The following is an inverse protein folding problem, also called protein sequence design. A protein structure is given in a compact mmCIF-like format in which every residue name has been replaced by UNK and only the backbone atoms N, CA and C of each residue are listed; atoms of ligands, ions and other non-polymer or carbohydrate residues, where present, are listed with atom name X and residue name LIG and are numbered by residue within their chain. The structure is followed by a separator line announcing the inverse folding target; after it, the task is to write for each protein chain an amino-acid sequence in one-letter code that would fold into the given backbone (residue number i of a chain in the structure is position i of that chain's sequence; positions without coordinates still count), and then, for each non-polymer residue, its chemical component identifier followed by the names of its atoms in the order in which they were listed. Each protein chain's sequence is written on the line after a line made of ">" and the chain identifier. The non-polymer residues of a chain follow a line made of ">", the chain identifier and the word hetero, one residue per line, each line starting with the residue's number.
data_IF_784715506524
#
_entry.id   IF_784715506524
#
_cell.length_a   1.000
_cell.length_b   1.000
_cell.length_c   1.000
_cell.angle_alpha   90.00
_cell.angle_beta   90.00
_cell.angle_gamma   90.00
#
_symmetry.space_group_name_H-M   'P 1'
#
loop_
_entity.id
_entity.type
_entity.pdbx_description
1 polymer ?
#
# COMPACT_ATOMS: atom_id res chain seq x y z
N UNK A 1 -1.58 -15.99 -2.12
CA UNK A 1 -1.47 -15.13 -2.68
C UNK A 1 -0.74 -14.76 -3.49
N UNK A 2 0.16 -14.48 -4.65
CA UNK A 2 1.10 -13.91 -5.01
C UNK A 2 2.16 -12.50 -4.53
N UNK A 3 2.57 -11.58 -3.63
CA UNK A 3 2.84 -10.32 -3.48
C UNK A 3 2.37 -9.67 -4.92
N UNK A 4 1.86 -8.26 -5.63
CA UNK A 4 2.24 -7.57 -6.16
C UNK A 4 4.03 -7.07 -6.27
N UNK A 5 4.30 -6.53 -6.97
CA UNK A 5 5.83 -6.22 -6.94
C UNK A 5 5.31 -4.82 -8.55
N UNK A 6 6.14 -4.01 -7.74
CA UNK A 6 6.24 -2.86 -9.46
C UNK A 6 8.14 -2.40 -9.18
N UNK A 7 8.61 -3.25 -10.44
CA UNK A 7 10.07 -2.51 -10.64
C UNK A 7 9.73 -0.76 -10.80
N UNK A 8 10.52 0.02 -9.94
CA UNK A 8 10.10 1.99 -10.33
C UNK A 8 11.89 2.25 -9.73
N UNK A 9 12.37 2.52 -10.60
CA UNK A 9 13.06 3.95 -10.46
C UNK A 9 12.94 5.50 -10.44
N UNK A 10 13.15 5.77 -9.55
CA UNK A 10 13.15 7.32 -8.96
C UNK A 10 14.20 7.99 -9.38
N UNK A 11 14.49 8.93 -9.93
CA UNK A 11 16.15 9.75 -10.01
C UNK A 11 15.58 10.31 -8.48
N UNK A 12 17.13 10.92 -7.65
CA UNK A 12 17.07 11.48 -6.10
C UNK A 12 17.37 12.49 -6.91
N UNK A 13 17.74 13.75 -5.89
CA UNK A 13 18.58 14.96 -6.11
C UNK A 13 19.66 14.88 -5.11
N UNK A 14 21.19 14.34 -5.56
CA UNK A 14 22.19 14.30 -5.12
C UNK A 14 23.77 14.27 -6.04
N UNK A 15 24.46 14.74 -6.05
CA UNK A 15 25.49 14.82 -6.81
C UNK A 15 26.65 13.17 -6.33
N UNK A 16 25.75 12.88 -5.18
CA UNK A 16 26.51 11.11 -5.19
C UNK A 16 25.66 10.38 -4.15
N UNK A 17 25.66 9.02 -4.19
CA UNK A 17 24.58 8.51 -3.13
C UNK A 17 24.68 9.06 -1.83
N UNK A 18 26.03 9.53 -1.31
CA UNK A 18 26.06 10.24 -0.02
C UNK A 18 25.20 11.47 0.46
N UNK A 19 25.44 12.64 -0.65
CA UNK A 19 24.65 13.88 -0.59
C UNK A 19 23.29 13.52 -1.07
N UNK A 20 22.62 12.01 -1.87
CA UNK A 20 21.16 11.55 -1.96
C UNK A 20 20.70 11.25 -0.51
N UNK A 21 21.65 10.68 0.15
CA UNK A 21 21.05 10.10 1.28
C UNK A 21 21.09 10.87 2.54
N UNK A 22 21.72 11.99 2.44
CA UNK A 22 22.04 13.29 3.54
C UNK A 22 20.55 13.99 3.30
N UNK A 23 20.14 14.04 2.12
CA UNK A 23 19.12 14.85 1.37
C UNK A 23 18.00 14.43 1.98
N UNK A 24 17.74 13.35 1.82
CA UNK A 24 16.75 12.33 1.85
C UNK A 24 16.20 11.70 3.29
N UNK A 25 17.61 11.78 4.23
CA UNK A 25 17.76 11.97 5.48
C UNK A 25 17.02 13.36 6.48
N UNK A 26 17.47 14.22 5.73
CA UNK A 26 16.78 15.69 6.30
C UNK A 26 15.25 15.94 5.66
N UNK A 27 14.95 14.92 4.49
CA UNK A 27 13.79 15.31 4.70
C UNK A 27 12.55 14.42 5.00
N UNK A 28 13.06 13.21 5.60
CA UNK A 28 12.79 12.17 6.70
C UNK A 28 12.56 12.81 7.64
N UNK A 29 13.43 14.00 8.06
CA UNK A 29 14.03 14.28 9.86
C UNK A 29 12.48 15.78 9.46
N UNK A 30 12.11 15.98 8.35
CA UNK A 30 11.30 17.59 8.41
C UNK A 30 10.02 16.83 8.67
N UNK A 31 9.76 15.48 8.10
CA UNK A 31 8.28 14.88 7.75
C UNK A 31 8.29 14.67 9.16
N UNK A 32 9.54 13.70 9.74
CA UNK A 32 8.88 13.05 11.15
C UNK A 32 8.61 14.50 12.02
N UNK A 33 9.36 15.88 12.10
CA UNK A 33 9.06 16.46 13.06
C UNK A 33 7.54 17.54 12.67
N UNK A 34 7.41 17.07 11.58
CA UNK A 34 6.14 17.43 11.00
C UNK A 34 4.61 16.47 11.75
N UNK A 35 5.09 15.41 12.22
CA UNK A 35 4.39 13.78 12.79
C UNK A 35 3.23 13.38 11.85
N UNK A 36 3.80 12.66 10.90
CA UNK A 36 2.40 12.70 9.75
C UNK A 36 1.15 12.43 10.36
N UNK A 37 0.38 12.64 9.96
CA UNK A 37 -0.86 12.75 11.39
C UNK A 37 -2.34 12.33 9.99
N UNK A 38 -2.25 13.10 8.68
CA UNK A 38 -2.85 13.14 7.63
C UNK A 38 -3.24 12.51 7.01
N UNK A 39 -4.05 12.13 6.17
CA UNK A 39 -4.04 11.19 4.91
C UNK A 39 -3.24 11.73 3.73
N UNK A 40 -2.00 10.78 3.42
CA UNK A 40 -1.46 11.69 2.04
C UNK A 40 0.03 11.53 2.32
N UNK A 41 0.36 11.67 4.01
CA UNK A 41 1.40 11.91 4.57
C UNK A 41 2.49 11.10 4.08
N UNK A 42 3.78 11.75 3.58
CA UNK A 42 4.94 10.50 3.54
C UNK A 42 5.56 10.05 4.67
N UNK A 43 6.15 8.90 4.81
CA UNK A 43 6.74 8.04 5.67
C UNK A 43 7.93 7.49 5.42
N UNK A 44 9.24 8.16 5.36
CA UNK A 44 10.28 8.03 4.63
C UNK A 44 11.21 7.41 6.10
N UNK A 45 12.00 6.16 5.45
CA UNK A 45 12.75 5.39 6.51
C UNK A 45 14.13 5.41 5.99
N UNK A 46 14.95 5.76 6.32
CA UNK A 46 16.43 5.45 5.67
C UNK A 46 17.28 4.61 6.32
N UNK A 47 17.61 3.56 6.06
CA UNK A 47 18.77 2.39 6.90
C UNK A 47 20.33 2.63 5.93
N UNK A 48 21.33 2.27 6.46
CA UNK A 48 22.69 2.27 6.46
C UNK A 48 23.21 1.49 4.51
N UNK A 49 23.61 1.98 4.01
CA UNK A 49 24.47 1.42 3.27
C UNK A 49 22.83 1.85 1.92
N UNK A 50 22.42 3.39 1.96
CA UNK A 50 21.75 3.50 0.88
C UNK A 50 20.52 3.24 0.52
N UNK A 51 19.91 2.23 1.29
CA UNK A 51 18.34 1.73 1.67
C UNK A 51 17.01 2.78 1.91
N UNK A 52 16.31 2.69 1.60
CA UNK A 52 15.26 3.41 1.11
C UNK A 52 14.15 2.89 1.65
N UNK A 53 13.11 3.30 2.52
CA UNK A 53 11.48 2.58 2.55
C UNK A 53 11.00 4.04 2.40
N UNK A 54 9.95 3.92 1.73
CA UNK A 54 8.75 4.77 1.23
C UNK A 54 7.86 4.53 1.40
N UNK A 55 6.63 5.22 2.53
CA UNK A 55 5.14 4.82 2.79
C UNK A 55 4.23 5.61 2.33
N UNK A 56 3.25 6.07 2.22
CA UNK A 56 2.17 7.08 2.38
C UNK A 56 1.12 6.74 3.23
N UNK A 57 0.53 7.80 4.53
CA UNK A 57 -0.39 7.17 4.96
C UNK A 57 -1.81 7.43 4.19
N UNK A 58 -2.62 6.05 5.00
CA UNK A 58 -4.08 6.00 4.20
C UNK A 58 -4.69 7.11 5.63
N UNK A 59 -5.76 7.63 5.34
CA UNK A 59 -6.66 8.13 6.23
C UNK A 59 -7.39 7.10 7.64
N UNK A 60 -6.99 5.71 7.01
CA UNK A 60 -7.05 4.73 8.20
C UNK A 60 -5.90 4.33 8.94
N UNK A 61 -4.93 4.80 8.83
CA UNK A 61 -3.57 4.27 9.67
C UNK A 61 -2.93 3.49 8.74
N UNK A 62 -3.11 2.71 7.56
CA UNK A 62 -2.62 1.60 6.94
C UNK A 62 -2.20 1.82 6.39
N UNK A 63 -0.75 1.91 5.93
CA UNK A 63 0.36 1.99 4.89
C UNK A 63 -0.05 1.71 3.23
N UNK A 64 -0.58 2.20 2.64
CA UNK A 64 -0.60 1.73 1.47
C UNK A 64 0.55 2.54 0.28
N UNK A 65 0.97 1.63 -0.90
CA UNK A 65 1.71 0.94 -0.75
C UNK A 65 2.98 1.38 -0.03
N UNK A 66 4.13 0.34 -0.18
CA UNK A 66 5.41 0.92 0.15
C UNK A 66 6.82 0.82 -0.91
N UNK A 67 7.05 1.93 -1.27
CA UNK A 67 8.59 1.15 -1.83
C UNK A 67 9.81 1.13 -1.16
N UNK A 68 10.12 -0.24 -1.06
CA UNK A 68 11.52 -0.65 -0.78
C UNK A 68 12.76 -0.72 -1.78
N UNK A 69 13.73 0.53 -1.30
CA UNK A 69 14.80 0.51 -2.98
C UNK A 69 16.15 0.56 -2.13
N UNK A 70 16.82 1.15 -3.17
CA UNK A 70 18.59 1.97 -2.84
C UNK A 70 18.42 2.81 -3.47
N UNK A 71 19.63 3.24 -3.37
CA UNK A 71 20.33 4.62 -3.69
C UNK A 71 21.25 4.13 -4.56
N UNK A 72 21.52 3.99 -6.01
CA UNK A 72 22.48 3.89 -7.02
C UNK A 72 22.91 4.90 -7.81
N UNK A 73 23.91 4.83 -7.65
CA UNK A 73 24.67 5.53 -8.92
C UNK A 73 24.71 5.01 -10.52
N UNK A 74 23.85 5.09 -11.65
CA UNK A 74 23.93 4.46 -12.24
C UNK A 74 24.99 4.82 -13.42
N UNK A 75 25.63 4.27 -14.64
CA UNK A 75 26.75 4.85 -15.52
C UNK A 75 26.27 6.22 -16.32
N UNK A 76 24.68 6.43 -16.32
CA UNK A 76 24.48 7.65 -16.96
C UNK A 76 24.75 9.21 -16.39
N UNK A 77 25.12 9.24 -15.00
CA UNK A 77 25.24 10.06 -13.96
C UNK A 77 24.06 10.63 -12.99
N UNK A 78 23.94 10.74 -11.68
CA UNK A 78 23.31 11.29 -10.62
C UNK A 78 23.01 10.19 -10.25
N UNK A 79 22.31 9.91 -9.02
CA UNK A 79 21.83 9.49 -8.30
C UNK A 79 20.22 8.89 -8.43
N UNK A 80 20.20 7.49 -8.45
CA UNK A 80 18.57 6.73 -8.69
C UNK A 80 17.65 5.76 -7.36
N UNK A 81 16.86 6.34 -7.12
CA UNK A 81 16.36 4.92 -6.08
C UNK A 81 15.74 3.94 -6.94
N UNK A 82 16.29 2.72 -6.88
CA UNK A 82 16.04 1.81 -7.60
C UNK A 82 15.49 1.09 -6.33
N UNK A 83 13.74 0.51 -6.64
CA UNK A 83 13.04 -0.35 -6.05
C UNK A 83 12.16 -0.82 -6.28
N UNK A 84 11.47 -1.82 -5.50
CA UNK A 84 10.35 -2.48 -5.87
C UNK A 84 9.05 -1.70 -5.03
N UNK A 85 7.88 -1.14 -5.27
CA UNK A 85 6.81 -0.79 -4.59
C UNK A 85 5.86 -2.31 -4.06
N UNK A 86 5.80 -2.17 -2.98
CA UNK A 86 4.90 -3.62 -2.50
C UNK A 86 3.84 -3.37 -2.05
N UNK A 87 2.81 -3.93 -2.17
CA UNK A 87 1.02 -3.92 -1.36
C UNK A 87 1.79 -4.64 0.10
N UNK A 88 0.61 -4.22 0.83
CA UNK A 88 1.48 -3.93 2.31
C UNK A 88 0.04 -5.10 2.86
N UNK A 89 0.60 -6.04 3.95
CA UNK A 89 0.09 -7.29 3.85
C UNK A 89 -0.93 -6.71 5.48
N UNK A 90 -1.08 -5.34 5.73
CA UNK A 90 -1.83 -4.84 7.13
C UNK A 90 -3.31 -4.98 6.33
N UNK A 91 -3.71 -4.74 4.67
CA UNK A 91 -4.24 -4.47 3.99
C UNK A 91 -5.60 -5.98 3.76
N UNK A 92 -4.74 -6.93 3.33
CA UNK A 92 -5.17 -7.91 3.16
C UNK A 92 -5.54 -8.85 4.85
N UNK A 93 -4.96 -8.35 5.56
CA UNK A 93 -5.36 -8.98 6.87
C UNK A 93 -6.52 -8.25 7.35
N UNK A 94 -6.92 -7.03 7.22
CA UNK A 94 -8.31 -6.25 7.37
C UNK A 94 -9.37 -6.63 6.56
N UNK A 95 -9.01 -6.99 5.24
CA UNK A 95 -10.35 -7.72 3.82
C UNK A 95 -10.33 -8.95 4.10
N UNK A 96 -9.32 -9.70 4.50
CA UNK A 96 -9.23 -11.21 5.17
C UNK A 96 -9.93 -11.20 6.40
N UNK A 97 -10.49 -9.79 7.21
CA UNK A 97 -10.91 -10.15 8.67
C UNK A 97 -12.60 -9.76 8.27
N UNK A 98 -12.61 -8.95 7.45
CA UNK A 98 -13.98 -8.29 7.45
C UNK A 98 -14.88 -9.73 6.38
N UNK A 99 -13.98 -10.53 5.13
CA UNK A 99 -14.64 -11.27 4.93
C UNK A 99 -14.60 -13.10 5.61
N UNK A 100 -13.92 -12.87 6.31
CA UNK A 100 -14.13 -13.68 7.85
C UNK A 100 -15.51 -13.35 8.33
N UNK A 101 -15.94 -12.20 8.75
CA UNK A 101 -16.78 -11.72 10.02
C UNK A 101 -18.01 -11.99 8.57
N UNK A 102 -18.04 -11.24 7.75
CA UNK A 102 -19.20 -11.96 6.09
C UNK A 102 -19.49 -13.25 6.59
N UNK A 103 -18.41 -14.19 6.68
CA UNK A 103 -19.15 -15.88 6.60
C UNK A 103 -19.18 -15.63 8.00
N UNK A 104 -19.11 -15.57 8.76
CA UNK A 104 -19.32 -15.90 10.38
C UNK A 104 -20.83 -15.68 10.21
N UNK A 105 -21.02 -14.60 9.69
CA UNK A 105 -22.44 -13.61 9.41
C UNK A 105 -23.70 -14.73 8.81
N UNK A 106 -23.14 -14.89 7.99
CA UNK A 106 -23.72 -15.90 6.93
C UNK A 106 -23.99 -17.37 7.23
N UNK A 107 -22.76 -17.88 7.92
CA UNK A 107 -23.09 -19.11 8.58
C UNK A 107 -23.80 -19.18 9.56
N UNK A 108 -24.06 -18.18 10.90
CA UNK A 108 -24.56 -17.84 11.49
C UNK A 108 -26.10 -17.64 11.32
N UNK A 109 -26.74 -16.96 9.91
CA UNK A 109 -27.76 -17.03 9.59
C UNK A 109 -27.97 -17.84 9.03
N UNK A 110 -27.26 -19.36 8.32
CA UNK A 110 -27.71 -20.35 7.74
C UNK A 110 -28.30 -21.31 8.58
N UNK A 111 -27.27 -21.36 9.90
CA UNK A 111 -27.67 -22.14 11.26
C UNK A 111 -29.00 -21.59 11.86
N UNK A 112 -29.61 -20.51 12.42
CA UNK A 112 -30.52 -19.74 12.45
C UNK A 112 -31.56 -20.33 11.22
N UNK A 113 -31.60 -20.44 9.95
CA UNK A 113 -32.52 -20.96 9.09
C UNK A 113 -32.92 -22.47 9.53
N UNK A 114 -31.82 -23.31 9.52
CA UNK A 114 -32.12 -24.54 9.74
C UNK A 114 -32.90 -24.91 11.16
N UNK A 115 -32.80 -24.27 11.72
CA UNK A 115 -34.03 -24.39 12.98
C UNK A 115 -35.01 -23.77 13.05
N UNK A 116 -35.79 -23.38 11.44
CA UNK A 116 -36.57 -23.02 11.15
C UNK A 116 -36.82 -22.49 9.70
N UNK A 117 -37.31 -23.93 8.94
CA UNK A 117 -38.31 -23.22 7.33
C UNK A 117 -37.90 -22.58 6.39
N UNK A 118 -36.49 -22.26 6.20
CA UNK A 118 -36.54 -21.48 4.88
C UNK A 118 -35.74 -22.23 3.99
N UNK A 119 -36.00 -21.75 2.55
CA UNK A 119 -35.96 -22.79 1.59
C UNK A 119 -34.27 -22.60 0.90
N UNK A 120 -33.57 -23.46 0.71
CA UNK A 120 -32.41 -23.63 0.25
C UNK A 120 -31.96 -22.97 -0.73
N UNK A 121 -32.96 -21.58 -1.64
CA UNK A 121 -32.27 -21.26 -2.10
C UNK A 121 -31.82 -19.45 -2.23
N UNK A 122 -32.34 -19.30 -0.67
CA UNK A 122 -32.11 -18.17 -0.12
C UNK A 122 -30.31 -18.03 0.29
N UNK A 123 -30.36 -19.64 0.68
CA UNK A 123 -28.95 -19.90 1.04
C UNK A 123 -27.61 -19.91 0.37
N UNK A 124 -27.75 -20.49 -0.80
CA UNK A 124 -27.39 -20.36 -2.01
C UNK A 124 -27.24 -18.74 -2.73
N UNK A 125 -28.06 -18.42 -2.93
CA UNK A 125 -27.95 -16.70 -3.24
C UNK A 125 -27.66 -15.85 -2.57
N UNK A 126 -27.39 -16.03 -1.09
CA UNK A 126 -26.98 -15.11 -0.19
C UNK A 126 -25.33 -15.76 0.06
N UNK A 127 -24.41 -16.92 -0.19
CA UNK A 127 -23.24 -17.59 -1.03
C UNK A 127 -23.17 -16.65 -2.48
N UNK A 128 -23.42 -16.68 -3.33
CA UNK A 128 -23.38 -16.36 -4.50
C UNK A 128 -23.11 -14.66 -4.49
N UNK A 129 -24.29 -14.10 -3.58
CA UNK A 129 -24.05 -12.87 -3.90
C UNK A 129 -22.60 -12.22 -2.81
N UNK A 130 -22.49 -13.14 -1.71
CA UNK A 130 -21.03 -12.92 -0.98
C UNK A 130 -19.71 -13.28 -1.87
N UNK A 131 -19.78 -14.16 -2.72
CA UNK A 131 -18.55 -14.47 -3.64
C UNK A 131 -19.09 -13.42 -4.89
N UNK A 132 -19.22 -12.67 -5.00
CA UNK A 132 -19.51 -11.82 -5.81
C UNK A 132 -18.93 -10.07 -5.39
N UNK A 133 -19.42 -10.01 -3.72
CA UNK A 133 -19.18 -8.81 -3.36
C UNK A 133 -17.44 -8.88 -2.74
N UNK A 134 -16.91 -10.37 -2.42
CA UNK A 134 -15.64 -10.54 -2.37
C UNK A 134 -14.70 -11.02 -3.39
N UNK A 135 -15.30 -11.51 -4.28
CA UNK A 135 -14.21 -10.88 -5.89
C UNK A 135 -14.27 -9.05 -6.49
N UNK A 136 -15.71 -8.28 -5.78
CA UNK A 136 -15.44 -7.20 -6.81
C UNK A 136 -14.60 -5.94 -5.25
N UNK A 137 -14.63 -6.89 -3.84
CA UNK A 137 -13.68 -5.91 -3.26
C UNK A 137 -12.02 -6.76 -3.90
N UNK A 138 -11.92 -7.76 -4.21
CA UNK A 138 -10.48 -7.61 -4.31
C UNK A 138 -10.08 -7.31 -5.69
N UNK A 139 -10.96 -7.16 -6.50
CA UNK A 139 -11.00 -6.54 -7.94
C UNK A 139 -10.65 -4.93 -7.62
N UNK A 140 -11.42 -4.37 -6.77
CA UNK A 140 -11.45 -3.02 -6.37
C UNK A 140 -9.78 -2.84 -5.56
N UNK A 141 -9.28 -3.63 -4.92
CA UNK A 141 -8.21 -3.21 -4.02
C UNK A 141 -7.50 -3.66 -5.46
N UNK A 142 -7.38 -4.53 -6.11
CA UNK A 142 -6.84 -4.39 -7.26
C UNK A 142 -5.92 -3.42 -8.51
N UNK A 143 -7.30 -2.69 -8.36
CA UNK A 143 -7.35 -1.32 -9.14
C UNK A 143 -6.80 -0.49 -8.12
N UNK A 144 -7.20 -0.26 -6.96
CA UNK A 144 -6.46 0.89 -6.29
C UNK A 144 -5.22 0.71 -6.03
N UNK A 145 -4.85 -0.52 -6.33
CA UNK A 145 -3.10 -0.72 -6.12
C UNK A 145 -2.46 0.41 -6.77
N UNK A 146 -2.93 0.22 -7.83
CA UNK A 146 -2.10 1.30 -9.35
C UNK A 146 -1.77 2.24 -9.21
N UNK A 147 -3.02 3.05 -8.77
CA UNK A 147 -3.75 4.37 -8.90
C UNK A 147 -3.19 4.62 -7.51
N UNK A 148 -2.98 3.93 -6.21
CA UNK A 148 -1.91 4.80 -5.18
C UNK A 148 -0.79 4.57 -4.70
N UNK A 149 -0.28 3.56 -5.75
CA UNK A 149 1.83 3.59 -6.44
C UNK A 149 2.25 4.37 -6.98
N UNK A 150 1.20 5.29 -8.11
CA UNK A 150 1.10 6.55 -9.10
C UNK A 150 0.92 7.49 -7.88
N UNK A 151 -0.21 8.21 -7.20
CA UNK A 151 0.09 8.94 -6.22
C UNK A 151 1.10 8.66 -4.99
N UNK A 152 1.46 7.51 -4.52
CA UNK A 152 2.78 7.46 -3.81
C UNK A 152 4.26 7.79 -4.64
N UNK A 153 4.21 7.94 -5.97
CA UNK A 153 5.32 8.00 -6.66
C UNK A 153 5.25 10.11 -6.68
N UNK A 154 4.19 10.33 -7.21
CA UNK A 154 3.43 11.62 -7.47
C UNK A 154 4.01 12.66 -6.02
N UNK A 155 3.88 11.84 -4.92
CA UNK A 155 4.15 12.50 -3.53
C UNK A 155 5.70 12.54 -3.25
N UNK A 156 5.71 11.40 -3.59
CA UNK A 156 7.76 11.24 -3.49
C UNK A 156 8.18 12.60 -4.45
N UNK A 157 7.96 12.84 -5.63
CA UNK A 157 8.49 13.80 -6.49
C UNK A 157 8.39 15.14 -6.26
N UNK A 158 7.23 15.40 -5.40
CA UNK A 158 6.72 16.62 -5.30
C UNK A 158 7.49 16.90 -3.72
N UNK A 159 7.61 15.97 -3.00
CA UNK A 159 8.56 15.91 -1.42
C UNK A 159 10.45 16.30 -2.05
N UNK A 160 10.53 15.46 -3.46
CA UNK A 160 11.89 15.86 -3.80
C UNK A 160 12.15 17.09 -4.19
N UNK A 161 11.24 17.73 -4.86
CA UNK A 161 11.03 19.34 -5.58
C UNK A 161 10.91 18.88 -7.20
N UNK A 162 10.56 18.16 -7.17
CA UNK A 162 10.57 17.90 -8.93
C UNK A 162 9.27 18.23 -9.56
N UNK A 163 8.36 18.26 -8.99
CA UNK A 163 6.88 18.41 -9.34
C UNK A 163 6.39 19.45 -8.57
N UNK A 164 6.05 21.07 -8.81
CA UNK A 164 5.50 22.39 -8.43
C UNK A 164 3.92 21.84 -9.06
#
# INVERSE_FOLDING_TARGET
>A
MRRRRRSVTVPVPGRDVDDAVQRLAALAARQRVRRPRNPGDLRIRLRGGGRVRVGRLSGTNTVFPVLRGRLEAPPGGGVQLTGTVTENEATLLVLAGQVFGLLVSVVLLALSVSAGSVSGGLVTGGLALLFVVVVWGLQRVRRDFVSDADALLSALDRALGRRR
#
